data_IF_395627937494
#
_entry.id   IF_395627937494
#
_cell.length_a   1.000
_cell.length_b   1.000
_cell.length_c   1.000
_cell.angle_alpha   90.00
_cell.angle_beta   90.00
_cell.angle_gamma   90.00
#
_symmetry.space_group_name_H-M   'P 1'
#
loop_
_entity.id
_entity.type
_entity.pdbx_description
1 polymer ?
#
# COMPACT_ATOMS: atom_id res chain seq x y z
N UNK A 1 2.22 10.57 -36.83
CA UNK A 1 2.67 12.06 -36.32
C UNK A 1 2.28 12.32 -35.28
N UNK A 2 3.03 12.35 -34.66
CA UNK A 2 3.65 13.37 -33.06
C UNK A 2 2.85 14.84 -33.18
N UNK A 3 1.70 15.14 -32.68
CA UNK A 3 1.23 16.81 -32.43
C UNK A 3 2.57 17.04 -31.75
N UNK A 4 2.94 18.55 -32.84
CA UNK A 4 3.71 19.06 -32.42
C UNK A 4 3.71 20.26 -31.32
N UNK A 5 4.81 19.86 -30.23
CA UNK A 5 4.47 21.05 -28.88
C UNK A 5 3.94 21.98 -29.01
N UNK A 6 3.10 22.90 -28.49
CA UNK A 6 2.84 24.76 -28.71
C UNK A 6 4.10 25.24 -28.53
N UNK A 7 4.60 26.54 -28.42
CA UNK A 7 5.88 27.73 -28.09
C UNK A 7 4.62 27.29 -26.13
N UNK A 8 4.22 27.20 -25.83
CA UNK A 8 3.69 27.69 -24.45
C UNK A 8 4.03 26.64 -23.70
N UNK A 9 3.48 25.76 -24.22
CA UNK A 9 4.37 23.82 -23.74
C UNK A 9 5.66 23.64 -23.80
N UNK A 10 6.41 24.39 -24.59
CA UNK A 10 7.82 24.72 -24.27
C UNK A 10 8.30 25.36 -23.15
N UNK A 11 8.04 26.59 -23.38
CA UNK A 11 8.34 27.09 -21.93
C UNK A 11 7.89 26.56 -20.81
N UNK A 12 6.93 26.16 -20.72
CA UNK A 12 6.37 25.84 -19.26
C UNK A 12 7.44 24.69 -18.91
N UNK A 13 7.34 23.60 -20.23
CA UNK A 13 8.91 22.86 -19.89
C UNK A 13 9.97 23.39 -19.35
N UNK A 14 10.11 24.06 -19.68
CA UNK A 14 11.96 24.80 -19.90
C UNK A 14 11.97 25.53 -18.47
N UNK A 15 10.97 26.18 -17.93
CA UNK A 15 10.22 26.38 -16.44
C UNK A 15 10.67 25.29 -15.37
N UNK A 16 9.73 24.05 -15.70
CA UNK A 16 9.75 22.61 -14.78
C UNK A 16 11.19 22.19 -14.23
N UNK A 17 12.30 22.28 -15.88
CA UNK A 17 13.22 22.12 -15.77
C UNK A 17 14.15 22.31 -15.23
N UNK A 18 14.36 24.25 -15.21
CA UNK A 18 15.35 25.12 -14.50
C UNK A 18 14.94 24.94 -12.86
N UNK A 19 13.61 25.18 -12.27
CA UNK A 19 12.93 24.42 -11.11
C UNK A 19 13.40 23.55 -10.59
N UNK A 20 13.73 22.45 -11.19
CA UNK A 20 14.60 20.47 -10.88
C UNK A 20 15.91 20.95 -10.77
N UNK A 21 16.18 21.67 -11.56
CA UNK A 21 18.22 21.70 -11.73
C UNK A 21 18.41 22.66 -10.32
N UNK A 22 17.26 23.62 -10.10
CA UNK A 22 17.79 24.85 -8.91
C UNK A 22 17.37 23.78 -7.65
N UNK A 23 16.75 22.79 -7.70
CA UNK A 23 16.46 22.07 -6.28
C UNK A 23 17.74 21.42 -5.94
N UNK A 24 17.75 21.75 -4.92
CA UNK A 24 18.98 20.81 -3.75
C UNK A 24 18.40 20.41 -3.05
N UNK A 25 17.99 18.61 -3.20
CA UNK A 25 17.30 17.62 -1.87
C UNK A 25 18.66 18.26 -0.39
N UNK A 26 17.65 17.81 0.33
CA UNK A 26 18.66 18.07 1.56
C UNK A 26 19.08 16.78 1.68
N UNK A 27 20.39 16.70 2.30
CA UNK A 27 21.44 15.77 2.67
C UNK A 27 21.21 14.25 3.01
N UNK A 28 19.88 14.76 3.99
CA UNK A 28 19.01 13.93 4.77
C UNK A 28 17.71 14.51 5.88
N UNK A 29 16.57 14.03 5.82
CA UNK A 29 15.77 14.66 6.42
C UNK A 29 15.77 15.27 8.04
N UNK A 30 16.59 16.93 7.77
CA UNK A 30 16.75 17.86 9.27
C UNK A 30 14.71 17.49 8.94
N UNK A 31 14.02 17.11 9.78
CA UNK A 31 12.56 17.43 10.19
C UNK A 31 11.62 16.34 9.75
N UNK A 32 11.75 15.54 8.60
CA UNK A 32 10.86 14.43 8.82
C UNK A 32 10.96 13.04 9.85
N UNK A 33 10.86 13.19 10.91
CA UNK A 33 10.75 11.03 11.14
C UNK A 33 10.90 10.54 10.66
N UNK A 34 11.89 9.66 10.45
CA UNK A 34 11.96 8.74 9.95
C UNK A 34 10.57 7.66 10.67
N UNK A 35 9.85 8.01 9.66
CA UNK A 35 8.38 7.25 10.24
C UNK A 35 8.74 5.41 10.20
N UNK A 36 9.29 5.29 11.32
CA UNK A 36 9.93 3.97 11.59
C UNK A 36 8.40 2.90 11.62
N UNK A 37 7.92 2.28 11.17
CA UNK A 37 6.33 1.98 10.64
C UNK A 37 6.78 0.35 11.28
N UNK A 38 6.37 0.18 12.23
CA UNK A 38 7.15 -1.05 13.11
C UNK A 38 6.04 -2.43 11.99
N UNK A 39 6.46 -3.53 12.34
CA UNK A 39 5.97 -4.64 11.44
C UNK A 39 6.39 -5.50 12.61
N UNK A 40 4.85 -6.47 12.27
CA UNK A 40 4.80 -7.54 13.71
C UNK A 40 5.17 -9.16 13.01
N UNK A 41 5.86 -9.85 13.04
CA UNK A 41 6.09 -11.07 12.68
C UNK A 41 4.44 -12.08 13.06
N UNK A 42 3.78 -12.59 11.78
CA UNK A 42 2.63 -13.45 12.09
C UNK A 42 3.10 -14.23 10.99
N UNK A 43 1.96 -15.63 11.63
CA UNK A 43 1.75 -16.94 10.63
C UNK A 43 0.46 -16.65 10.00
N UNK A 44 1.05 -16.73 8.45
CA UNK A 44 0.29 -16.94 7.36
C UNK A 44 0.00 -18.61 6.69
N UNK A 45 -1.35 -19.42 6.46
CA UNK A 45 -1.22 -19.93 5.80
C UNK A 45 -1.63 -19.53 4.46
N UNK A 46 -1.18 -20.71 3.80
CA UNK A 46 -0.61 -20.53 2.59
C UNK A 46 -2.41 -21.21 1.43
N UNK A 47 -2.21 -20.52 0.90
CA UNK A 47 -4.00 -21.20 -0.15
C UNK A 47 -3.48 -21.45 -1.23
N UNK A 48 -2.57 -21.34 -1.96
CA UNK A 48 -2.22 -21.68 -3.50
C UNK A 48 -2.21 -23.81 -3.28
N UNK A 49 -2.75 -23.77 -4.14
CA UNK A 49 -2.50 -25.45 -4.74
C UNK A 49 -1.16 -25.67 -4.73
N UNK A 50 -0.22 -25.05 -4.75
CA UNK A 50 0.67 -25.42 -5.48
C UNK A 50 1.44 -25.77 -4.38
N UNK A 51 1.33 -25.57 -3.44
CA UNK A 51 1.69 -25.41 -1.27
C UNK A 51 2.26 -26.77 -1.22
N UNK A 52 2.32 -27.41 -0.22
CA UNK A 52 2.66 -28.45 0.56
C UNK A 52 1.32 -28.46 1.05
N UNK A 53 0.57 -29.64 1.72
CA UNK A 53 -0.63 -29.45 2.80
C UNK A 53 -0.83 -28.64 4.17
N UNK A 54 -0.93 -27.73 4.02
CA UNK A 54 -0.74 -27.01 5.71
C UNK A 54 0.44 -26.52 5.67
N UNK A 55 0.63 -25.64 4.31
CA UNK A 55 2.02 -24.97 4.43
C UNK A 55 1.49 -23.64 5.23
N UNK A 56 2.80 -23.18 6.11
CA UNK A 56 2.47 -21.76 6.35
C UNK A 56 3.77 -21.24 6.19
N UNK A 57 3.68 -19.62 6.32
CA UNK A 57 4.74 -19.19 6.79
C UNK A 57 5.01 -18.04 7.47
N UNK A 58 5.98 -17.31 8.47
CA UNK A 58 6.07 -16.05 8.87
C UNK A 58 6.18 -14.92 7.94
N UNK A 59 5.44 -14.38 8.15
CA UNK A 59 5.44 -13.08 7.18
C UNK A 59 5.25 -11.79 8.03
N UNK A 60 6.15 -10.25 7.64
CA UNK A 60 6.01 -9.26 8.28
C UNK A 60 4.90 -8.29 7.85
N UNK A 61 4.41 -8.00 8.94
CA UNK A 61 2.87 -6.81 8.48
C UNK A 61 2.86 -5.83 9.25
N UNK A 62 2.36 -4.37 8.77
CA UNK A 62 2.97 -3.55 9.39
C UNK A 62 2.10 -3.26 10.22
N UNK A 63 2.12 -2.84 11.22
CA UNK A 63 1.12 -2.75 12.61
C UNK A 63 -0.17 -1.54 12.61
N UNK A 64 0.31 -0.69 11.53
CA UNK A 64 -0.33 0.69 10.99
C UNK A 64 -2.03 -0.33 9.94
N UNK A 65 -1.18 -1.27 9.30
CA UNK A 65 -2.18 -1.98 8.64
C UNK A 65 -3.23 -2.94 9.26
N UNK A 66 -2.49 -3.67 10.38
CA UNK A 66 -3.49 -4.26 11.13
C UNK A 66 -4.75 -3.45 12.03
N UNK A 67 -3.65 -2.52 12.91
CA UNK A 67 -4.76 -1.61 13.32
C UNK A 67 -5.89 -0.96 12.42
N UNK A 68 -5.66 -0.39 11.17
CA UNK A 68 -6.57 -0.42 10.65
C UNK A 68 -7.70 -1.21 9.86
N UNK A 69 -7.61 -2.52 9.66
CA UNK A 69 -8.16 -3.28 9.04
C UNK A 69 -8.73 -4.33 10.24
N UNK A 70 -8.32 -4.49 11.54
CA UNK A 70 -9.28 -4.60 12.73
C UNK A 70 -8.46 -5.81 13.57
N UNK A 71 -7.19 -5.53 13.25
CA UNK A 71 -6.35 -6.88 14.18
C UNK A 71 -5.95 -8.16 13.63
N UNK A 72 -4.90 -8.76 14.06
CA UNK A 72 -4.92 -10.39 13.58
C UNK A 72 -6.06 -11.22 13.82
N UNK A 73 -7.24 -10.90 14.13
CA UNK A 73 -8.23 -12.09 14.08
C UNK A 73 -9.19 -11.80 13.26
N UNK A 74 -9.41 -10.19 12.81
CA UNK A 74 -10.18 -10.31 11.64
C UNK A 74 -9.51 -10.32 9.59
N UNK A 75 -7.90 -10.51 10.18
CA UNK A 75 -7.41 -10.91 9.22
C UNK A 75 -6.95 -12.32 9.27
N UNK A 76 -7.34 -12.76 10.45
CA UNK A 76 -6.92 -14.52 10.31
C UNK A 76 -5.95 -14.87 10.39
N UNK A 77 -4.70 -13.97 11.16
CA UNK A 77 -3.67 -14.02 11.30
C UNK A 77 -3.28 -14.25 12.59
N UNK A 78 -2.20 -15.02 12.63
CA UNK A 78 -1.64 -15.23 14.43
C UNK A 78 0.07 -14.82 14.65
N UNK A 79 -0.34 -14.27 16.05
CA UNK A 79 1.47 -13.76 16.18
C UNK A 79 2.25 -15.27 16.25
N UNK A 80 3.54 -15.38 15.44
CA UNK A 80 4.34 -16.51 15.37
C UNK A 80 5.68 -16.08 15.19
N UNK A 81 6.62 -17.35 15.49
CA UNK A 81 7.62 -16.54 15.25
C UNK A 81 8.43 -18.24 15.17
N UNK A 82 7.87 -19.29 14.85
CA UNK A 82 8.46 -20.27 14.05
C UNK A 82 8.25 -21.08 13.15
N UNK A 83 7.26 -20.60 12.34
CA UNK A 83 7.23 -21.27 10.97
C UNK A 83 7.94 -20.51 9.97
N UNK A 84 8.56 -21.33 8.89
CA UNK A 84 9.53 -21.25 7.78
C UNK A 84 9.49 -19.70 7.35
N UNK A 85 10.49 -19.19 6.96
CA UNK A 85 10.24 -17.78 5.79
C UNK A 85 10.06 -17.90 4.85
N UNK A 86 8.66 -16.88 4.47
CA UNK A 86 8.47 -17.13 3.23
C UNK A 86 9.64 -17.46 1.83
N UNK A 87 9.38 -18.06 0.84
CA UNK A 87 10.25 -18.05 -0.63
C UNK A 87 10.39 -16.53 -0.99
N UNK A 88 11.30 -16.67 -1.92
CA UNK A 88 11.44 -15.53 -2.47
C UNK A 88 10.79 -15.51 -3.98
N UNK A 89 10.02 -14.57 -3.32
CA UNK A 89 8.64 -13.74 -4.81
C UNK A 89 7.36 -14.34 -4.38
N UNK A 90 7.34 -15.22 -3.15
CA UNK A 90 5.99 -15.24 -2.44
C UNK A 90 5.66 -13.65 -2.36
N UNK A 91 4.70 -13.45 -2.51
CA UNK A 91 3.32 -12.94 -2.05
C UNK A 91 2.13 -13.33 -1.35
N UNK A 92 1.95 -12.92 0.12
CA UNK A 92 0.70 -12.95 0.68
C UNK A 92 -0.42 -12.49 0.08
N UNK A 93 -1.64 -13.14 -0.29
CA UNK A 93 -2.84 -12.11 -0.32
C UNK A 93 -3.31 -11.07 0.73
N UNK A 94 -3.26 -9.68 -0.16
CA UNK A 94 -3.40 -8.50 0.77
C UNK A 94 -5.08 -7.79 0.99
N UNK A 95 -5.18 -7.13 1.34
CA UNK A 95 -6.22 -6.22 1.73
C UNK A 95 -5.76 -5.10 1.41
N UNK A 96 -5.98 -3.67 0.52
CA UNK A 96 -5.46 -2.43 0.45
C UNK A 96 -6.55 -1.57 0.92
N UNK A 97 -5.94 -0.39 1.28
CA UNK A 97 -7.15 0.34 1.87
C UNK A 97 -6.77 1.82 1.40
N UNK A 98 -7.07 2.94 0.34
CA UNK A 98 -6.94 4.23 0.65
C UNK A 98 -7.98 4.92 1.10
N UNK A 99 -7.75 5.82 2.04
CA UNK A 99 -8.42 6.55 2.76
C UNK A 99 -8.23 8.30 2.03
N UNK A 100 -9.47 9.09 1.97
CA UNK A 100 -9.60 10.09 0.73
C UNK A 100 -10.70 10.91 1.72
N UNK A 101 -10.01 12.54 1.35
CA UNK A 101 -10.59 13.49 1.85
C UNK A 101 -12.00 13.90 0.71
N UNK A 102 -13.09 14.87 1.22
CA UNK A 102 -14.10 14.66 0.77
C UNK A 102 -13.86 15.79 -0.89
N UNK A 103 -13.07 16.15 -0.70
CA UNK A 103 -12.43 17.09 -1.94
C UNK A 103 -10.99 16.85 -2.40
N UNK A 104 -10.52 16.47 -3.10
CA UNK A 104 -9.24 16.52 -3.52
C UNK A 104 -8.57 17.56 -3.28
N UNK A 105 -7.06 18.12 -3.51
CA UNK A 105 -6.28 19.28 -3.03
C UNK A 105 -5.06 19.28 -4.13
N UNK A 106 -5.18 20.65 -4.33
CA UNK A 106 -4.07 20.59 -6.01
C UNK A 106 -3.23 21.10 -5.17
N UNK A 107 -2.31 20.24 -5.17
CA UNK A 107 -0.50 20.46 -4.57
C UNK A 107 0.36 20.66 -5.41
N UNK A 108 1.79 20.84 -4.87
CA UNK A 108 2.42 21.28 -5.71
C UNK A 108 4.07 20.39 -5.60
N UNK A 109 4.85 19.45 -6.76
CA UNK A 109 5.62 18.80 -6.78
C UNK A 109 6.88 19.06 -5.57
N UNK A 110 7.36 18.74 -4.88
CA UNK A 110 8.84 19.31 -4.31
C UNK A 110 9.59 19.28 -5.73
N UNK A 111 10.56 20.28 -5.83
CA UNK A 111 11.24 20.64 -6.90
C UNK A 111 10.80 20.94 -7.87
N UNK A 112 9.52 20.51 -8.69
CA UNK A 112 9.17 21.13 -9.89
C UNK A 112 8.58 21.99 -10.14
N UNK A 113 7.88 22.26 -8.90
CA UNK A 113 6.55 23.01 -8.78
C UNK A 113 5.35 22.59 -9.60
N UNK A 114 5.32 21.28 -10.04
CA UNK A 114 4.06 20.96 -11.17
C UNK A 114 3.24 20.92 -9.93
N UNK A 115 1.45 21.29 -10.37
CA UNK A 115 0.54 21.16 -9.48
C UNK A 115 -0.09 19.70 -10.20
N UNK A 116 -0.10 18.56 -8.82
CA UNK A 116 -1.28 17.58 -9.45
C UNK A 116 -2.22 17.98 -8.22
N UNK A 117 -3.52 16.57 -8.45
CA UNK A 117 -4.35 16.78 -7.88
C UNK A 117 -4.07 15.41 -6.98
N UNK A 118 -3.99 15.79 -5.09
CA UNK A 118 -4.06 14.96 -4.32
C UNK A 118 -5.23 14.02 -3.76
N UNK A 119 -5.63 12.78 -3.92
CA UNK A 119 -6.65 12.34 -3.54
C UNK A 119 -6.70 11.84 -2.47
N UNK A 120 -5.45 11.40 -1.49
CA UNK A 120 -5.45 11.01 -0.47
C UNK A 120 -5.81 11.62 0.86
N UNK A 121 -5.92 11.23 1.86
CA UNK A 121 -6.29 12.21 3.28
C UNK A 121 -5.16 12.89 3.55
N UNK A 122 -5.68 14.24 4.50
CA UNK A 122 -4.59 15.14 5.13
C UNK A 122 -4.09 16.19 4.10
N UNK A 123 -2.97 16.77 4.71
CA UNK A 123 -2.70 17.93 3.82
C UNK A 123 -0.92 17.05 3.51
N UNK A 124 -0.57 18.22 3.44
CA UNK A 124 0.88 17.04 2.38
C UNK A 124 1.99 18.15 3.34
N UNK A 125 2.47 17.11 3.66
CA UNK A 125 3.66 17.68 5.16
C UNK A 125 3.03 17.22 6.12
N UNK A 126 1.63 16.89 5.98
CA UNK A 126 0.85 15.88 7.63
C UNK A 126 1.41 14.37 7.75
N UNK A 127 1.97 14.05 8.95
CA UNK A 127 2.28 12.55 9.32
C UNK A 127 1.12 11.66 9.25
N UNK A 128 0.06 12.48 8.45
CA UNK A 128 -1.35 11.44 8.61
C UNK A 128 -0.63 10.02 7.17
N UNK A 129 -0.85 8.84 7.37
CA UNK A 129 -1.66 7.55 6.54
C UNK A 129 -2.36 8.21 5.68
N UNK A 130 -2.86 7.86 4.31
CA UNK A 130 -3.78 7.42 3.85
C UNK A 130 -3.45 5.90 2.97
N UNK A 131 -3.04 5.42 3.13
CA UNK A 131 -2.59 4.40 1.92
C UNK A 131 -2.10 2.80 3.32
N UNK A 132 -3.13 1.84 3.65
CA UNK A 132 -2.95 0.86 3.95
C UNK A 132 -3.13 -0.29 3.87
N UNK A 133 -1.86 -1.72 4.05
CA UNK A 133 -1.98 -3.03 3.49
C UNK A 133 -1.76 -3.95 4.71
N UNK A 134 -2.49 -4.82 4.62
CA UNK A 134 -2.11 -5.85 5.66
C UNK A 134 -2.43 -6.90 5.09
N UNK A 135 -2.01 -8.16 5.13
CA UNK A 135 -2.19 -9.40 4.44
C UNK A 135 -3.88 -10.10 5.63
N UNK A 136 -4.05 -11.06 4.40
CA UNK A 136 -5.37 -11.59 5.40
C UNK A 136 -5.47 -12.83 4.71
N UNK A 137 -5.77 -14.24 5.40
CA UNK A 137 -5.65 -15.17 5.10
C UNK A 137 -6.55 -16.37 6.04
N UNK A 138 -6.74 -17.58 5.59
CA UNK A 138 -7.84 -18.32 6.21
C UNK A 138 -7.83 -19.82 5.67
N UNK A 139 -8.23 -20.45 6.35
CA UNK A 139 -8.28 -22.41 5.68
C UNK A 139 -8.26 -22.68 4.99
N UNK A 140 -9.15 -21.86 4.16
CA UNK A 140 -9.91 -22.24 2.60
C UNK A 140 -10.24 -20.98 2.26
N UNK A 141 -10.38 -21.28 0.47
CA UNK A 141 -10.71 -20.05 -0.06
C UNK A 141 -12.10 -19.54 -0.01
N UNK A 142 -12.86 -20.27 0.36
CA UNK A 142 -14.25 -19.73 0.97
C UNK A 142 -14.82 -19.32 1.91
N UNK A 143 -13.54 -19.28 3.14
CA UNK A 143 -13.71 -18.53 4.37
C UNK A 143 -12.72 -17.17 3.81
N UNK A 144 -11.42 -17.39 2.97
CA UNK A 144 -10.73 -16.01 2.63
C UNK A 144 -12.11 -15.04 1.71
N UNK A 145 -12.46 -15.50 1.07
CA UNK A 145 -13.98 -14.65 0.21
C UNK A 145 -14.65 -14.26 1.42
N UNK A 146 -15.47 -15.07 2.36
CA UNK A 146 -16.18 -14.23 3.70
C UNK A 146 -15.37 -13.48 4.23
N UNK A 147 -14.05 -13.82 4.76
CA UNK A 147 -13.63 -12.48 5.68
C UNK A 147 -13.31 -11.61 4.77
N UNK A 148 -12.76 -11.66 3.40
CA UNK A 148 -12.57 -10.82 2.47
C UNK A 148 -13.71 -9.43 2.19
N UNK A 149 -14.58 -10.01 2.19
CA UNK A 149 -16.17 -9.14 2.14
C UNK A 149 -16.64 -8.22 3.86
N UNK A 150 -16.27 -8.93 5.04
CA UNK A 150 -16.65 -8.87 6.23
C UNK A 150 -15.45 -7.76 6.18
N UNK A 151 -14.41 -7.48 5.84
CA UNK A 151 -13.11 -6.72 6.10
C UNK A 151 -13.57 -5.44 5.09
N UNK A 152 -14.54 -5.02 4.09
CA UNK A 152 -14.53 -4.39 3.31
C UNK A 152 -15.87 -4.14 3.88
N UNK A 153 -16.85 -4.67 4.32
CA UNK A 153 -18.38 -4.33 4.47
C UNK A 153 -17.71 -3.32 5.64
N UNK A 154 -17.22 -3.48 6.68
CA UNK A 154 -16.35 -3.11 8.07
C UNK A 154 -15.94 -1.82 7.81
N UNK A 155 -14.88 -1.53 6.77
CA UNK A 155 -14.44 -0.68 6.60
C UNK A 155 -14.67 1.15 5.77
N UNK A 156 -15.43 0.37 4.70
CA UNK A 156 -16.44 1.18 3.48
C UNK A 156 -16.58 2.35 4.46
N UNK A 157 -17.20 2.84 6.08
CA UNK A 157 -17.10 4.18 6.50
C UNK A 157 -16.12 4.99 6.44
N UNK A 158 -14.50 3.97 7.12
CA UNK A 158 -13.65 4.67 7.43
C UNK A 158 -12.74 5.19 6.41
N UNK A 159 -13.18 4.72 4.65
CA UNK A 159 -12.46 5.06 3.12
C UNK A 159 -12.55 6.50 3.21
N UNK A 160 -13.79 7.21 3.55
CA UNK A 160 -14.25 8.44 2.99
C UNK A 160 -14.17 8.98 1.79
N UNK A 161 -14.72 10.26 1.79
CA UNK A 161 -14.79 11.01 0.44
C UNK A 161 -14.71 9.80 -0.85
N UNK A 162 -14.99 10.27 -2.39
CA UNK A 162 -15.54 9.48 -3.12
C UNK A 162 -14.63 8.89 -4.00
N UNK A 163 -13.02 9.11 -3.38
CA UNK A 163 -11.94 8.61 -4.24
C UNK A 163 -11.21 7.06 -2.99
N UNK A 164 -11.56 6.89 -2.06
CA UNK A 164 -11.63 6.31 -1.19
C UNK A 164 -11.96 4.81 -1.66
N UNK A 165 -10.85 3.84 -1.35
CA UNK A 165 -10.46 2.61 -2.25
C UNK A 165 -10.51 1.39 -1.19
N UNK A 166 -11.04 0.40 -1.32
CA UNK A 166 -10.51 -0.86 -0.43
C UNK A 166 -10.02 -1.97 -1.66
N UNK A 167 -9.20 -2.79 -1.72
CA UNK A 167 -9.08 -4.06 -2.71
C UNK A 167 -8.12 -5.08 -2.00
N UNK A 168 -8.77 -6.18 -2.74
CA UNK A 168 -7.99 -7.39 -2.42
C UNK A 168 -6.87 -7.82 -3.79
N UNK A 169 -5.49 -7.94 -3.21
CA UNK A 169 -4.48 -8.37 -4.36
C UNK A 169 -4.57 -9.98 -3.53
N UNK A 170 -4.85 -10.80 -4.47
CA UNK A 170 -4.61 -12.39 -4.54
C UNK A 170 -3.22 -13.14 -3.88
N UNK A 171 -2.61 -14.00 -3.30
CA UNK A 171 -1.79 -14.68 -2.82
C UNK A 171 -1.14 -14.99 -4.51
N UNK A 172 -0.03 -14.79 -4.66
CA UNK A 172 1.25 -14.85 -5.72
C UNK A 172 2.34 -15.60 -5.16
N UNK A 173 1.98 -17.43 -5.61
CA UNK A 173 3.06 -18.39 -5.34
C UNK A 173 4.12 -19.10 -6.25
N UNK A 174 5.36 -18.34 -5.76
CA UNK A 174 6.36 -18.89 -6.90
C UNK A 174 6.20 -20.13 -7.35
N UNK A 175 6.08 -20.23 -9.16
CA UNK A 175 6.10 -21.45 -9.64
C UNK A 175 7.93 -22.03 -9.58
N UNK A 176 7.97 -23.07 -8.73
CA UNK A 176 9.28 -23.76 -8.64
C UNK A 176 10.04 -24.10 -10.43
N UNK A 177 9.82 -23.42 -11.02
CA UNK A 177 10.35 -23.81 -12.17
C UNK A 177 11.21 -22.13 -13.12
N UNK A 178 11.87 -21.45 -12.62
CA UNK A 178 12.43 -20.41 -13.34
C UNK A 178 13.40 -20.33 -12.38
N UNK A 179 14.61 -20.93 -12.45
CA UNK A 179 16.06 -20.64 -11.92
C UNK A 179 17.19 -21.59 -12.26
#
# INVERSE_FOLDING_TARGET
MGRRKSAKELENQLKYAKAREAYSAPLREEGASTQRRPKTPVKYAVLSSLAEANAAFTIQVSAAGLAFFGGLDELGLVVVATDPGAPRGFRPSEVRAMVSDTSPSVVRAKGSNRPYTRYGKGSRGSNSQYNFSAAITAATPAALDTRVKAVFAAKKSSLGGSYGRIWYESEHYPLNSSG
#
